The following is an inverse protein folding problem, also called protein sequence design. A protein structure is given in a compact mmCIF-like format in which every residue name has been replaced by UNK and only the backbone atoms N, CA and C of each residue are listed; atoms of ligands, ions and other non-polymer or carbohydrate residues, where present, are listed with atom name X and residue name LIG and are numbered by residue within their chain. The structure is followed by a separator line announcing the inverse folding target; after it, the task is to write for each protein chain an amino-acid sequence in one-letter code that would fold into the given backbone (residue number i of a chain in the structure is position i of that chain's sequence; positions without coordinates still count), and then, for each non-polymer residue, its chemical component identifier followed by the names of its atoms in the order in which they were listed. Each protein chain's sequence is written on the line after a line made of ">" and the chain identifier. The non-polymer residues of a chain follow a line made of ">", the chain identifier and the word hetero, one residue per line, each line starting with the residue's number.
data_IF_968706189782
#
_entry.id   IF_968706189782
#
_cell.length_a   1.000
_cell.length_b   1.000
_cell.length_c   1.000
_cell.angle_alpha   90.00
_cell.angle_beta   90.00
_cell.angle_gamma   90.00
#
_symmetry.space_group_name_H-M   'P 1'
#
loop_
_entity.id
_entity.type
_entity.pdbx_description
1 polymer ?
#
# COMPACT_ATOMS: atom_id res chain seq x y z
N UNK A 1 24.71 23.30 33.42
CA UNK A 1 24.13 24.99 32.41
C UNK A 1 24.48 24.43 30.93
N UNK A 2 23.12 24.08 30.45
CA UNK A 2 22.69 24.05 29.22
C UNK A 2 21.98 25.77 29.10
N UNK A 3 21.88 25.84 27.95
CA UNK A 3 21.53 27.54 27.60
C UNK A 3 19.96 26.90 26.85
N UNK A 4 19.07 27.40 26.96
CA UNK A 4 17.82 26.74 26.79
C UNK A 4 17.95 27.80 25.08
N UNK A 5 17.37 27.32 24.08
CA UNK A 5 17.05 27.90 23.38
C UNK A 5 15.71 28.44 22.99
N UNK A 6 15.61 29.56 23.08
CA UNK A 6 14.79 30.44 23.49
C UNK A 6 14.10 30.55 21.59
N UNK A 7 13.02 30.40 21.49
CA UNK A 7 11.83 30.61 20.77
C UNK A 7 11.73 31.81 20.43
N UNK A 8 12.57 32.39 18.97
CA UNK A 8 12.38 34.27 18.76
C UNK A 8 12.50 34.01 17.30
N UNK A 9 11.15 34.31 16.69
CA UNK A 9 11.20 35.19 15.44
C UNK A 9 12.15 34.57 14.34
N UNK A 10 11.56 33.58 13.68
CA UNK A 10 12.23 33.60 12.14
C UNK A 10 12.48 32.28 11.86
N UNK A 11 11.22 31.46 11.13
CA UNK A 11 10.93 30.51 10.13
C UNK A 11 10.18 30.65 9.35
N UNK A 12 8.85 31.67 8.99
CA UNK A 12 8.27 31.90 7.90
C UNK A 12 8.07 31.86 6.75
N UNK A 13 8.98 31.02 6.14
CA UNK A 13 9.25 30.66 4.80
C UNK A 13 9.54 29.85 4.22
N UNK A 14 9.40 28.46 4.86
CA UNK A 14 9.61 26.90 4.37
C UNK A 14 8.29 26.05 4.08
N UNK A 15 7.31 26.62 4.53
CA UNK A 15 6.50 25.69 4.67
C UNK A 15 5.27 25.71 3.71
N UNK A 16 5.55 26.65 3.00
CA UNK A 16 4.14 26.64 1.87
C UNK A 16 4.54 25.81 0.64
N UNK A 17 5.58 25.49 0.19
CA UNK A 17 6.12 24.41 -0.63
C UNK A 17 5.69 23.50 -0.27
N UNK A 18 6.22 22.93 1.01
CA UNK A 18 6.10 21.63 1.47
C UNK A 18 4.39 20.82 1.39
N UNK A 19 3.48 21.95 2.41
CA UNK A 19 2.03 21.94 2.65
C UNK A 19 1.80 21.95 0.86
N UNK A 20 2.07 22.54 0.03
CA UNK A 20 1.10 22.40 -1.40
C UNK A 20 1.87 20.86 -1.75
N UNK A 21 3.16 20.40 -2.09
CA UNK A 21 2.90 19.59 -2.56
C UNK A 21 2.53 18.61 -1.62
N UNK A 22 2.49 18.57 -0.31
CA UNK A 22 1.69 17.21 0.47
C UNK A 22 -0.01 17.13 0.56
N UNK A 23 -0.57 18.30 0.33
CA UNK A 23 -1.69 19.12 -0.46
C UNK A 23 -2.63 18.26 -1.33
N UNK A 24 -1.30 17.98 -2.47
CA UNK A 24 -1.59 17.92 -4.24
C UNK A 24 -1.12 16.35 -3.77
N UNK A 25 -0.34 15.85 -3.36
CA UNK A 25 -0.63 14.31 -3.35
C UNK A 25 -1.36 13.56 -2.37
N UNK A 26 -1.81 14.52 -1.59
CA UNK A 26 -3.25 13.77 -0.48
C UNK A 26 -4.35 13.53 -1.58
N UNK A 27 -4.69 14.72 -2.21
CA UNK A 27 -5.78 14.79 -3.19
C UNK A 27 -5.42 13.90 -4.19
N UNK A 28 -4.89 13.86 -4.83
CA UNK A 28 -4.31 12.74 -5.77
C UNK A 28 -4.63 11.19 -5.06
N UNK A 29 -4.14 10.87 -4.49
CA UNK A 29 -4.41 9.70 -3.35
C UNK A 29 -6.11 9.69 -3.67
N UNK A 30 -6.35 10.44 -2.64
CA UNK A 30 -8.08 10.52 -2.39
C UNK A 30 -8.72 10.49 -3.97
N UNK A 31 -8.36 10.72 -5.08
CA UNK A 31 -9.15 11.05 -6.29
C UNK A 31 -9.05 9.52 -6.68
N UNK A 32 -7.51 8.75 -6.57
CA UNK A 32 -7.30 7.65 -7.04
C UNK A 32 -8.43 6.85 -6.24
N UNK A 33 -8.62 6.62 -5.06
CA UNK A 33 -8.89 5.80 -4.30
C UNK A 33 -10.58 6.07 -4.41
N UNK A 34 -10.96 7.34 -4.47
CA UNK A 34 -12.83 7.40 -4.85
C UNK A 34 -12.72 6.95 -6.09
N UNK A 35 -12.12 6.65 -7.35
CA UNK A 35 -12.63 5.92 -8.76
C UNK A 35 -13.02 4.15 -8.45
N UNK A 36 -14.54 4.54 -8.83
CA UNK A 36 -15.21 3.32 -9.21
C UNK A 36 -14.26 1.70 -9.63
N UNK A 37 -13.92 0.86 -9.24
CA UNK A 37 -13.37 -0.59 -9.49
C UNK A 37 -14.24 -0.70 -10.97
N UNK A 38 -12.77 -0.75 -11.88
CA UNK A 38 -13.26 -1.32 -13.07
C UNK A 38 -12.34 -2.86 -13.38
N UNK A 39 -13.15 -4.03 -12.73
CA UNK A 39 -12.63 -5.18 -12.94
C UNK A 39 -12.34 -6.03 -14.03
N UNK A 40 -11.03 -6.37 -14.57
CA UNK A 40 -10.30 -6.76 -15.54
C UNK A 40 -11.30 -8.43 -15.57
N UNK A 41 -11.98 -8.86 -16.98
CA UNK A 41 -12.62 -9.97 -17.07
C UNK A 41 -11.55 -11.21 -16.51
N UNK A 42 -10.70 -11.19 -17.11
CA UNK A 42 -9.46 -11.63 -16.79
C UNK A 42 -9.05 -12.10 -14.87
N UNK A 43 -9.11 -11.09 -14.64
CA UNK A 43 -9.25 -11.11 -13.17
C UNK A 43 -10.11 -10.55 -12.19
N UNK A 44 -11.53 -11.64 -12.43
CA UNK A 44 -12.45 -10.80 -11.53
C UNK A 44 -11.96 -10.37 -10.01
N UNK A 45 -13.63 -9.79 -9.34
CA UNK A 45 -13.29 -9.82 -8.23
C UNK A 45 -13.17 -11.12 -7.03
N UNK A 46 -13.57 -12.03 -7.68
CA UNK A 46 -13.63 -13.47 -7.01
C UNK A 46 -12.73 -13.53 -6.81
N UNK A 47 -11.74 -14.17 -8.13
CA UNK A 47 -10.35 -14.22 -8.42
C UNK A 47 -9.56 -13.26 -7.51
N UNK A 48 -9.89 -12.12 -8.11
CA UNK A 48 -8.49 -11.43 -6.60
C UNK A 48 -8.84 -11.43 -5.93
N UNK A 49 -10.03 -11.31 -4.91
CA UNK A 49 -9.90 -12.40 -3.21
C UNK A 49 -9.94 -13.18 -3.12
N UNK A 50 -10.18 -14.29 -3.66
CA UNK A 50 -9.62 -15.57 -3.54
C UNK A 50 -7.85 -15.78 -3.94
N UNK A 51 -7.50 -15.29 -4.60
CA UNK A 51 -5.55 -14.72 -4.64
C UNK A 51 -5.57 -14.08 -3.42
N UNK A 52 -5.91 -13.10 -2.83
CA UNK A 52 -5.55 -12.31 -1.15
C UNK A 52 -5.10 -13.58 -0.16
N UNK A 53 -6.70 -14.03 -0.60
CA UNK A 53 -6.70 -14.50 0.58
C UNK A 53 -5.51 -15.93 0.66
N UNK A 54 -5.79 -16.49 -0.14
CA UNK A 54 -4.49 -17.57 -0.91
C UNK A 54 -3.30 -16.88 -0.34
N UNK A 55 -2.83 -15.77 -0.97
CA UNK A 55 -1.46 -15.43 -0.72
C UNK A 55 -1.18 -14.88 0.98
N UNK A 56 -1.91 -14.41 1.43
CA UNK A 56 -1.60 -13.69 2.47
C UNK A 56 -1.78 -15.09 3.77
N UNK A 57 -2.58 -16.00 3.79
CA UNK A 57 -2.09 -17.47 4.22
C UNK A 57 -1.14 -18.05 4.50
N UNK A 58 0.07 -17.66 3.56
CA UNK A 58 1.16 -18.24 3.47
C UNK A 58 2.98 -17.16 3.63
N UNK A 59 2.02 -15.83 4.23
CA UNK A 59 2.68 -14.72 4.87
C UNK A 59 3.03 -15.12 5.96
N UNK A 60 4.25 -15.20 6.23
CA UNK A 60 4.17 -15.70 8.38
C UNK A 60 4.07 -14.45 8.72
N UNK A 61 2.80 -14.32 10.28
CA UNK A 61 2.80 -13.76 10.86
C UNK A 61 1.12 -12.48 10.42
N UNK A 62 0.89 -13.07 9.26
CA UNK A 62 -0.03 -12.70 8.95
C UNK A 62 -1.38 -12.77 9.38
N UNK A 63 -2.25 -13.09 10.40
CA UNK A 63 -3.17 -13.44 10.91
C UNK A 63 -4.59 -13.22 10.43
N UNK A 64 -4.93 -11.92 9.61
CA UNK A 64 -5.71 -11.33 9.11
C UNK A 64 -5.65 -10.88 8.26
N UNK A 65 -6.57 -10.78 7.12
CA UNK A 65 -6.78 -9.69 5.81
C UNK A 65 -7.69 -9.45 5.24
N UNK A 66 -8.03 -8.36 4.76
CA UNK A 66 -9.45 -7.54 4.18
C UNK A 66 -9.10 -6.95 2.77
N UNK A 67 -10.22 -6.85 1.82
CA UNK A 67 -9.84 -6.54 0.41
C UNK A 67 -10.83 -5.88 0.21
N UNK A 68 -10.82 -4.19 0.51
CA UNK A 68 -12.05 -3.07 -0.01
C UNK A 68 -11.24 -2.60 -1.04
N UNK A 69 -12.57 -3.82 -2.25
CA UNK A 69 -12.11 -3.14 -3.71
C UNK A 69 -10.57 -3.93 -4.36
N UNK A 70 -10.08 -2.85 -4.58
CA UNK A 70 -8.58 -2.82 -4.94
C UNK A 70 -6.94 -2.72 -3.66
N UNK A 71 -8.21 -2.57 -2.56
CA UNK A 71 -7.02 -1.98 -1.09
C UNK A 71 -6.90 -3.46 -0.06
N UNK A 72 -5.67 -3.70 -0.10
CA UNK A 72 -5.91 -4.73 0.87
C UNK A 72 -5.26 -4.55 1.96
N UNK A 73 -6.21 -4.62 3.32
CA UNK A 73 -5.61 -4.81 4.76
C UNK A 73 -4.75 -5.93 5.38
N UNK A 74 -3.84 -5.80 5.92
CA UNK A 74 -3.28 -6.93 6.39
C UNK A 74 -3.03 -6.38 7.67
N UNK A 75 -3.04 -7.29 8.80
CA UNK A 75 -2.83 -7.58 10.13
C UNK A 75 -1.50 -8.36 10.44
N UNK A 76 -0.58 -7.88 11.38
CA UNK A 76 0.58 -8.98 11.14
C UNK A 76 0.73 -8.65 12.57
N UNK A 77 1.53 -9.98 13.40
CA UNK A 77 2.24 -9.89 14.95
C UNK A 77 3.37 -9.61 14.44
N UNK A 78 4.00 -8.70 15.43
CA UNK A 78 5.29 -8.11 15.42
C UNK A 78 6.48 -10.02 15.96
N UNK A 79 7.53 -9.65 15.73
CA UNK A 79 8.82 -11.06 15.79
C UNK A 79 8.21 -11.45 17.05
N UNK A 80 7.93 -10.89 17.97
CA UNK A 80 7.87 -11.28 19.56
C UNK A 80 6.56 -11.80 20.02
N UNK A 81 5.95 -11.72 18.64
CA UNK A 81 4.21 -11.81 18.73
C UNK A 81 3.63 -11.32 20.13
N UNK A 82 4.18 -10.13 20.87
CA UNK A 82 2.97 -9.04 21.99
C UNK A 82 2.44 -8.35 21.51
N UNK A 83 2.68 -7.47 20.28
CA UNK A 83 2.21 -6.81 19.50
C UNK A 83 1.29 -7.05 18.07
N UNK A 84 0.75 -6.08 17.35
CA UNK A 84 0.60 -6.22 16.35
C UNK A 84 0.56 -4.97 15.44
N UNK A 85 1.04 -5.01 14.31
CA UNK A 85 0.66 -3.75 13.16
C UNK A 85 -0.28 -3.99 12.12
N UNK A 86 -0.53 -3.10 11.29
CA UNK A 86 -1.23 -3.26 9.96
C UNK A 86 -0.33 -2.50 9.17
N UNK A 87 -0.93 -3.33 7.60
CA UNK A 87 -0.23 -2.63 6.62
C UNK A 87 -1.28 -2.42 5.17
N UNK A 88 -1.86 -1.48 4.31
CA UNK A 88 -2.60 -1.48 3.18
C UNK A 88 -1.32 -1.46 2.38
N UNK A 89 -2.27 -2.14 1.46
CA UNK A 89 -1.43 -2.55 0.29
C UNK A 89 -2.75 -2.08 -1.10
N UNK A 90 -2.66 -0.68 -2.04
CA UNK A 90 -3.17 0.25 -2.07
C UNK A 90 -2.99 -0.44 -3.89
N UNK A 91 -3.47 -1.22 -5.04
CA UNK A 91 -3.63 -1.39 -5.89
C UNK A 91 -4.55 -0.95 -6.85
N UNK A 92 -5.00 0.19 -6.72
CA UNK A 92 -6.44 0.71 -7.18
C UNK A 92 -5.22 2.31 -8.29
N UNK A 93 -5.28 1.87 -9.53
CA UNK A 93 -4.93 2.63 -10.23
C UNK A 93 -5.82 3.10 -11.14
N UNK A 94 -6.05 4.28 -10.37
CA UNK A 94 -7.51 5.43 -10.81
C UNK A 94 -8.67 3.87 -11.33
N UNK A 95 -9.31 3.02 -10.12
CA UNK A 95 -10.30 2.15 -10.19
C UNK A 95 -9.25 0.96 -11.39
N UNK A 96 -8.53 0.77 -11.62
CA UNK A 96 -7.75 -0.51 -12.51
C UNK A 96 -6.92 -1.10 -11.68
N UNK A 97 -6.60 -2.65 -12.25
CA UNK A 97 -5.59 -2.83 -11.61
C UNK A 97 -4.53 -3.39 -12.63
N UNK A 98 -3.20 -3.02 -12.42
CA UNK A 98 -2.85 -2.82 -13.62
C UNK A 98 -0.91 -3.10 -13.04
N UNK A 99 -0.95 -3.69 -12.16
CA UNK A 99 0.14 -3.77 -11.61
C UNK A 99 0.99 -2.62 -10.80
N UNK A 100 0.83 -1.87 -10.60
CA UNK A 100 1.00 -0.50 -9.96
C UNK A 100 0.13 -0.53 -8.68
N UNK A 101 1.46 -0.31 -7.72
CA UNK A 101 1.10 -0.40 -6.06
C UNK A 101 1.43 0.32 -4.97
N UNK A 102 1.11 1.40 -3.93
CA UNK A 102 1.44 2.08 -3.07
C UNK A 102 1.08 1.43 -1.76
N UNK A 103 2.49 1.65 -0.64
CA UNK A 103 2.43 0.77 0.57
C UNK A 103 2.12 1.70 1.36
N UNK A 104 1.10 1.43 2.22
CA UNK A 104 1.30 2.60 4.05
C UNK A 104 1.61 1.12 4.67
N UNK A 105 2.74 1.18 5.83
CA UNK A 105 2.59 0.46 6.88
C UNK A 105 3.01 1.23 7.74
N UNK A 106 2.74 0.82 9.26
CA UNK A 106 3.02 1.24 10.79
C UNK A 106 4.44 0.86 10.55
N UNK A 107 4.92 -0.51 10.17
CA UNK A 107 6.44 -0.93 10.33
C UNK A 107 7.23 -0.83 8.69
N UNK A 108 7.86 0.20 8.40
CA UNK A 108 8.12 0.60 7.25
C UNK A 108 9.75 -0.33 7.03
N UNK A 109 10.06 -1.17 8.20
CA UNK A 109 10.86 -1.94 7.77
C UNK A 109 10.64 -3.34 7.56
N UNK A 110 9.63 -3.99 7.57
CA UNK A 110 9.17 -4.85 7.54
C UNK A 110 9.08 -5.49 5.98
N UNK A 111 9.07 -6.75 5.45
CA UNK A 111 9.36 -7.09 4.26
C UNK A 111 7.20 -7.69 3.68
N UNK A 112 6.99 -7.49 4.81
CA UNK A 112 5.60 -8.60 4.34
C UNK A 112 4.64 -7.76 3.72
N UNK A 113 4.70 -6.51 3.39
CA UNK A 113 3.72 -5.99 2.62
C UNK A 113 3.94 -5.35 1.24
N UNK A 114 5.56 -6.17 1.33
CA UNK A 114 5.86 -5.34 -0.10
C UNK A 114 6.04 -7.19 -1.05
N UNK A 115 6.51 -8.23 -0.18
CA UNK A 115 6.25 -9.60 -0.43
C UNK A 115 4.76 -10.09 -0.78
N UNK A 116 3.48 -9.43 -0.29
CA UNK A 116 2.10 -9.23 -0.72
C UNK A 116 2.11 -8.38 -2.20
N UNK A 117 2.83 -7.47 -2.12
CA UNK A 117 2.49 -6.43 -3.36
C UNK A 117 2.98 -7.24 -4.90
N UNK A 118 4.55 -7.83 -4.70
CA UNK A 118 4.83 -8.51 -5.61
C UNK A 118 4.29 -9.60 -5.96
N UNK A 119 3.56 -10.67 -5.11
CA UNK A 119 2.79 -11.81 -5.71
C UNK A 119 1.58 -11.21 -6.31
N UNK A 120 0.84 -10.34 -5.84
CA UNK A 120 -0.13 -9.67 -6.42
C UNK A 120 0.28 -9.30 -7.94
N UNK A 121 1.28 -8.31 -8.04
CA UNK A 121 1.94 -7.96 -9.19
C UNK A 121 2.18 -8.77 -10.64
N UNK A 122 3.11 -10.20 -9.73
CA UNK A 122 3.14 -11.25 -10.54
C UNK A 122 1.79 -11.91 -11.64
N UNK A 123 0.66 -12.09 -10.86
CA UNK A 123 -0.53 -12.64 -10.83
C UNK A 123 -0.85 -11.94 -12.07
N UNK A 124 -1.07 -10.52 -11.89
CA UNK A 124 -1.84 -9.58 -12.67
C UNK A 124 -1.11 -9.83 -14.11
N UNK A 125 0.52 -9.43 -13.86
CA UNK A 125 1.04 -9.58 -15.42
C UNK A 125 0.76 -11.25 -16.25
N UNK A 126 0.96 -11.97 -14.93
CA UNK A 126 0.89 -13.47 -16.02
C UNK A 126 -1.00 -13.76 -16.89
N UNK A 127 -1.68 -12.95 -15.69
CA UNK A 127 -3.13 -13.11 -16.48
C UNK A 127 -3.14 -12.07 -17.58
N UNK A 128 -2.17 -11.14 -17.60
CA UNK A 128 -2.21 -10.08 -18.98
C UNK A 128 -1.48 -10.21 -19.90
N UNK A 129 -0.67 -11.85 -19.86
CA UNK A 129 -0.24 -11.62 -20.77
C UNK A 129 1.33 -11.11 -21.03
N UNK A 130 1.39 -10.39 -20.04
CA UNK A 130 2.52 -9.47 -20.22
C UNK A 130 4.05 -10.47 -19.42
N UNK A 131 4.48 -11.17 -20.77
CA UNK A 131 5.82 -12.33 -20.11
C UNK A 131 6.67 -11.48 -20.10
N UNK A 132 7.52 -10.90 -18.95
CA UNK A 132 8.55 -10.29 -18.78
C UNK A 132 9.17 -10.82 -19.68
N UNK A 133 11.02 -9.93 -19.94
CA UNK A 133 11.91 -10.44 -20.22
C UNK A 133 12.51 -11.17 -19.22
N UNK A 134 12.87 -12.41 -19.79
CA UNK A 134 13.94 -13.14 -18.93
C UNK A 134 14.92 -12.49 -18.49
N UNK A 135 15.08 -12.86 -17.23
CA UNK A 135 16.83 -12.26 -16.75
C UNK A 135 18.05 -11.53 -17.32
#
# INVERSE_FOLDING_TARGET
>A
MIPQVLMGVGAVALAAFGIGAAVKSAKETAQRRATPVEWDPRFSREAFQDFINKTTQRLPRVYASHADGLIVTIHVKSNTGLTSWKAEVDFCDYGRLTGKYWITSENTQSPIPQALADAVVAEVHTRQGIQNPVA
#
